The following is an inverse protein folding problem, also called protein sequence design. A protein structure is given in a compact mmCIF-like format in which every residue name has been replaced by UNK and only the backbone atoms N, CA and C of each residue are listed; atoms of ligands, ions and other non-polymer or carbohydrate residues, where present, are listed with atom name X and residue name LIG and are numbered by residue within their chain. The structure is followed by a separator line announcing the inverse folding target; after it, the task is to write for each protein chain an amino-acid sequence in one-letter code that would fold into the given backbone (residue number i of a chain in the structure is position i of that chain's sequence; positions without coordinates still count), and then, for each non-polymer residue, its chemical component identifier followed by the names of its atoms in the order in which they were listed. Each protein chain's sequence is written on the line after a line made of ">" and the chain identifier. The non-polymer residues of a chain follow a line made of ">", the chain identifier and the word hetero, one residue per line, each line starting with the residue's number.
data_IF_366916908633
#
_entry.id   IF_366916908633
#
_cell.length_a   1.000
_cell.length_b   1.000
_cell.length_c   1.000
_cell.angle_alpha   90.00
_cell.angle_beta   90.00
_cell.angle_gamma   90.00
#
_symmetry.space_group_name_H-M   'P 1'
#
loop_
_entity.id
_entity.type
_entity.pdbx_description
1 polymer ?
#
# COMPACT_ATOMS: atom_id res chain seq x y z
N UNK A 1 -6.26 0.73 6.62
CA UNK A 1 -4.94 0.02 7.45
C UNK A 1 -4.42 0.32 8.20
N UNK A 2 -3.99 1.43 7.96
CA UNK A 2 -2.89 2.11 9.33
C UNK A 2 -3.70 2.95 10.49
N UNK A 3 -4.79 3.54 10.32
CA UNK A 3 -5.56 4.00 11.34
C UNK A 3 -6.04 2.98 11.98
N UNK A 4 -6.00 1.76 11.76
CA UNK A 4 -6.05 0.41 12.80
C UNK A 4 -4.75 -0.19 13.62
N UNK A 5 -3.41 -0.19 12.67
CA UNK A 5 -2.22 -0.14 13.42
C UNK A 5 -2.39 0.44 14.61
N UNK A 6 -2.69 2.11 14.49
CA UNK A 6 -2.80 3.09 15.30
C UNK A 6 -3.09 2.68 16.42
N UNK A 7 -4.46 2.60 16.23
CA UNK A 7 -5.58 2.01 17.28
C UNK A 7 -5.35 1.38 18.17
N UNK A 8 -4.46 0.10 17.65
CA UNK A 8 -3.78 -1.36 18.40
C UNK A 8 -2.85 -0.54 19.31
N UNK A 9 -1.70 0.00 18.49
CA UNK A 9 -0.88 0.72 18.70
C UNK A 9 -1.08 1.47 20.82
N UNK A 10 -2.42 2.55 20.33
CA UNK A 10 -2.66 2.88 21.68
C UNK A 10 -3.20 1.85 23.08
N UNK A 11 -3.76 0.82 22.14
CA UNK A 11 -4.70 -0.18 23.38
C UNK A 11 -3.47 -0.94 23.46
N UNK A 12 -2.33 -1.21 23.17
CA UNK A 12 -1.49 -2.06 23.17
C UNK A 12 -0.04 -1.28 22.82
N UNK A 13 0.45 -0.72 23.90
CA UNK A 13 1.62 0.11 23.50
C UNK A 13 2.46 -0.65 23.12
N UNK A 14 3.43 -0.30 22.06
CA UNK A 14 5.10 -1.11 22.17
C UNK A 14 6.04 -0.32 22.34
N UNK A 15 6.84 -0.85 23.17
CA UNK A 15 8.11 -0.87 23.69
C UNK A 15 9.28 -1.06 22.29
N UNK A 16 8.89 -0.47 21.36
CA UNK A 16 9.73 -1.65 20.15
C UNK A 16 9.44 -1.07 18.21
N UNK A 17 9.97 -0.55 17.81
CA UNK A 17 9.90 -0.72 16.24
C UNK A 17 9.08 -1.51 15.25
N UNK A 18 7.90 -1.20 14.65
CA UNK A 18 7.08 -2.39 13.93
C UNK A 18 7.19 -1.25 12.87
N UNK A 19 7.00 -2.33 11.32
CA UNK A 19 6.85 -1.69 10.64
C UNK A 19 5.19 -1.94 9.84
N UNK A 20 4.61 -1.05 9.53
CA UNK A 20 3.36 -1.50 8.94
C UNK A 20 3.37 -1.15 7.44
N UNK A 21 3.06 -2.86 6.48
CA UNK A 21 3.31 -2.84 5.35
C UNK A 21 2.07 -3.99 4.88
N UNK A 22 2.16 -4.14 3.67
CA UNK A 22 1.46 -5.59 2.97
C UNK A 22 2.34 -6.72 3.45
N UNK A 23 3.72 -6.44 3.22
CA UNK A 23 4.75 -7.17 3.30
C UNK A 23 4.65 -8.26 1.89
N UNK A 24 3.88 -7.44 0.78
CA UNK A 24 3.94 -8.25 -0.92
C UNK A 24 4.82 -7.36 -1.47
N UNK A 25 5.48 -7.88 -2.44
CA UNK A 25 6.13 -6.52 -3.23
C UNK A 25 5.29 -6.91 -4.56
N UNK A 26 5.49 -5.57 -5.50
CA UNK A 26 4.48 -5.32 -6.53
C UNK A 26 5.60 -4.15 -7.23
N UNK A 27 5.56 -4.71 -8.55
CA UNK A 27 6.64 -3.88 -9.68
C UNK A 27 5.65 -2.48 -9.78
N UNK A 28 6.20 -1.32 -10.36
CA UNK A 28 5.78 -0.25 -10.30
C UNK A 28 4.48 -0.79 -11.54
N UNK A 29 5.14 -1.11 -12.65
CA UNK A 29 3.99 -1.51 -14.01
C UNK A 29 3.11 -2.59 -14.13
N UNK A 30 3.15 -3.11 -12.53
CA UNK A 30 1.83 -3.79 -12.41
C UNK A 30 0.94 -2.97 -11.63
N UNK A 31 1.52 -2.03 -10.84
CA UNK A 31 0.62 -0.77 -9.86
C UNK A 31 -0.02 -0.23 -11.23
N UNK A 32 0.64 -0.32 -12.37
CA UNK A 32 0.27 0.97 -13.15
C UNK A 32 -0.97 0.06 -14.11
N UNK A 33 -0.63 -0.98 -14.59
CA UNK A 33 -1.66 -1.64 -14.77
C UNK A 33 -3.12 -1.80 -14.14
N UNK A 34 -3.01 -2.43 -12.99
CA UNK A 34 -4.06 -2.47 -11.71
C UNK A 34 -4.90 -0.89 -11.85
N UNK A 35 -4.25 0.46 -11.74
CA UNK A 35 -4.65 1.27 -11.85
C UNK A 35 -5.32 1.55 -13.46
N UNK A 36 -5.00 1.20 -14.19
CA UNK A 36 -5.34 1.84 -15.53
C UNK A 36 -6.50 0.69 -15.93
N UNK A 37 -6.53 -0.89 -15.61
CA UNK A 37 -7.55 -1.43 -15.50
C UNK A 37 -9.10 -1.21 -14.47
N UNK A 38 -8.41 -0.76 -13.34
CA UNK A 38 -9.60 -0.23 -12.96
C UNK A 38 -10.37 1.25 -13.14
N UNK A 39 -9.18 2.24 -13.41
CA UNK A 39 -9.82 3.44 -14.10
C UNK A 39 -11.06 3.22 -15.68
N UNK A 40 -10.27 2.29 -15.67
CA UNK A 40 -10.92 2.02 -17.59
C UNK A 40 -10.42 3.00 -18.44
N UNK A 41 -8.84 3.36 -18.26
CA UNK A 41 -8.28 4.54 -18.80
C UNK A 41 -6.97 4.20 -19.35
N UNK A 42 -6.38 3.58 -20.15
CA UNK A 42 -5.40 3.27 -20.87
C UNK A 42 -4.30 5.00 -21.22
N UNK A 43 -3.00 5.26 -20.78
CA UNK A 43 -2.32 6.52 -21.14
C UNK A 43 -1.31 5.64 -22.02
N UNK A 44 -0.64 6.63 -22.85
CA UNK A 44 0.91 6.30 -23.33
C UNK A 44 1.86 6.21 -22.62
N UNK A 45 2.13 5.00 -21.81
CA UNK A 45 3.00 4.97 -20.93
C UNK A 45 4.58 5.26 -22.03
N UNK A 46 5.23 6.33 -21.10
CA UNK A 46 6.71 6.63 -21.74
C UNK A 46 7.40 6.00 -20.59
N UNK A 47 8.26 5.06 -20.71
CA UNK A 47 9.70 4.31 -19.88
C UNK A 47 10.96 5.06 -19.56
N UNK A 48 11.48 5.97 -18.75
CA UNK A 48 12.36 6.63 -18.65
C UNK A 48 13.34 5.69 -18.00
N UNK A 49 14.69 6.40 -17.71
CA UNK A 49 15.63 5.99 -17.23
C UNK A 49 15.33 5.84 -15.99
N UNK A 50 16.05 5.20 -15.13
CA UNK A 50 16.16 5.01 -13.18
C UNK A 50 16.14 6.65 -12.98
N UNK A 51 15.62 6.99 -11.73
CA UNK A 51 15.95 8.11 -11.00
C UNK A 51 16.95 8.24 -10.49
N UNK A 52 18.00 9.29 -10.28
CA UNK A 52 19.26 8.96 -9.40
C UNK A 52 18.52 9.15 -8.05
N UNK A 53 19.18 8.05 -6.90
CA UNK A 53 18.70 8.01 -5.91
C UNK A 53 17.29 6.81 -5.60
N UNK A 54 17.01 6.34 -6.62
CA UNK A 54 15.71 5.75 -6.55
C UNK A 54 16.02 4.13 -6.17
N UNK A 55 15.24 3.97 -4.94
CA UNK A 55 15.46 2.87 -4.14
C UNK A 55 14.90 1.65 -5.28
N UNK A 56 15.64 0.31 -5.91
CA UNK A 56 15.30 -0.32 -6.62
C UNK A 56 14.02 -1.56 -6.06
N UNK A 57 14.20 -1.69 -4.55
CA UNK A 57 13.58 -2.56 -3.95
C UNK A 57 13.09 -2.05 -2.51
N UNK A 58 11.75 -2.03 -2.00
CA UNK A 58 11.22 -1.98 -0.85
C UNK A 58 10.46 -2.65 -0.45
N UNK A 59 10.29 -3.54 0.12
CA UNK A 59 9.26 -4.45 0.73
C UNK A 59 9.70 -4.91 2.52
N UNK A 60 8.40 -4.62 3.27
CA UNK A 60 8.36 -4.56 4.89
C UNK A 60 7.91 -5.30 5.45
N UNK A 61 8.54 -6.62 6.23
CA UNK A 61 8.22 -7.45 7.12
C UNK A 61 7.75 -6.99 7.78
N UNK A 62 6.25 -7.21 8.20
CA UNK A 62 4.98 -6.82 9.28
C UNK A 62 4.87 -7.82 10.11
N UNK A 63 5.63 -8.97 10.20
CA UNK A 63 5.91 -10.15 10.74
C UNK A 63 5.65 -9.56 12.63
N UNK A 64 6.65 -8.54 12.46
CA UNK A 64 6.17 -8.06 14.25
C UNK A 64 5.09 -7.04 14.35
N UNK A 65 4.48 -6.47 14.01
CA UNK A 65 3.01 -6.17 13.71
C UNK A 65 1.99 -7.19 13.75
N UNK A 66 2.35 -8.13 13.20
CA UNK A 66 1.42 -9.28 13.28
C UNK A 66 1.51 -10.16 14.84
N UNK A 67 3.22 -10.29 15.27
CA UNK A 67 3.02 -10.62 16.44
C UNK A 67 2.47 -10.12 17.84
N UNK A 68 3.09 -8.93 17.62
CA UNK A 68 2.89 -7.80 19.18
C UNK A 68 1.52 -6.97 18.96
N UNK A 69 0.50 -6.79 17.38
CA UNK A 69 -0.37 -5.95 17.75
C UNK A 69 -1.71 -6.88 17.26
N UNK A 70 -1.11 -8.07 16.81
CA UNK A 70 -1.87 -8.93 15.87
C UNK A 70 -2.55 -8.27 14.91
N UNK A 71 -1.95 -7.39 14.27
CA UNK A 71 -2.07 -6.26 12.91
C UNK A 71 -1.72 -7.34 11.84
N UNK A 72 -2.74 -7.23 10.41
CA UNK A 72 -1.84 -7.34 9.27
C UNK A 72 -3.05 -6.92 8.50
N UNK A 73 -2.50 -6.84 7.56
CA UNK A 73 -3.22 -5.72 5.89
C UNK A 73 -4.70 -6.84 6.02
N UNK A 74 -5.79 -5.57 5.37
CA UNK A 74 -6.82 -6.13 5.59
C UNK A 74 -7.45 -5.80 3.93
N UNK A 75 -6.83 -4.97 3.20
CA UNK A 75 -7.78 -4.55 1.98
C UNK A 75 -6.08 -4.74 1.07
N UNK A 76 -6.34 -5.28 -0.06
CA UNK A 76 -5.41 -5.60 -1.10
C UNK A 76 -5.39 -4.09 -1.93
N UNK A 77 -3.81 -3.94 -2.68
CA UNK A 77 -3.96 -2.66 -3.54
C UNK A 77 -4.90 -2.46 -4.63
N UNK A 78 -6.06 -3.53 -5.59
CA UNK A 78 -6.84 -3.30 -5.97
C UNK A 78 -7.70 -2.99 -5.28
N UNK A 79 -8.32 -3.47 -3.73
CA UNK A 79 -9.63 -2.96 -3.47
C UNK A 79 -9.53 -1.56 -3.06
N UNK A 80 -8.14 -1.08 -2.54
CA UNK A 80 -7.73 0.19 -2.33
C UNK A 80 -7.72 0.88 -3.44
N UNK A 81 -7.32 0.97 -4.49
CA UNK A 81 -7.64 1.45 -5.42
C UNK A 81 -8.93 1.74 -5.83
N UNK A 82 -10.10 1.04 -6.23
CA UNK A 82 -11.17 0.92 -6.40
C UNK A 82 -11.97 1.78 -4.92
N UNK A 83 -11.78 1.73 -3.91
CA UNK A 83 -11.94 2.73 -2.61
C UNK A 83 -11.85 4.02 -2.70
N UNK A 84 -10.40 4.47 -3.62
CA UNK A 84 -9.86 5.63 -4.26
C UNK A 84 -10.84 6.34 -5.34
N UNK A 85 -11.13 5.37 -6.26
CA UNK A 85 -11.95 5.81 -7.78
C UNK A 85 -13.68 5.83 -6.84
N UNK A 86 -13.81 5.57 -6.10
CA UNK A 86 -15.25 5.49 -5.57
C UNK A 86 -15.06 6.86 -4.97
N UNK A 87 -14.19 6.92 -3.97
CA UNK A 87 -14.02 8.69 -3.59
C UNK A 87 -13.96 9.79 -4.20
N UNK A 88 -13.26 9.77 -5.43
CA UNK A 88 -12.77 10.69 -6.32
C UNK A 88 -14.52 10.73 -7.44
N UNK A 89 -15.06 9.55 -7.34
CA UNK A 89 -16.17 10.18 -8.07
C UNK A 89 -17.56 10.70 -7.09
N UNK A 90 -17.49 10.79 -5.81
CA UNK A 90 -18.17 11.46 -5.08
C UNK A 90 -17.56 12.61 -4.41
N UNK A 91 -16.49 13.58 -5.10
CA UNK A 91 -15.96 14.91 -4.74
C UNK A 91 -16.11 15.62 -5.85
N UNK A 92 -17.34 15.35 -6.96
CA UNK A 92 -17.58 15.81 -7.89
C UNK A 92 -19.06 15.82 -7.99
#
# INVERSE_FOLDING_TARGET
>A
MLPKANRLATIRPLNTVVNIGSGEEIAILDIYETIAAIFEKESNIRIEGPRAGDVKRSVLSNSRAKRYLDWQPQVSLEAGILAVKKEMKLGL
#
